data_IF_774857015577
#
_entry.id   IF_774857015577
#
_cell.length_a   1.000
_cell.length_b   1.000
_cell.length_c   1.000
_cell.angle_alpha   90.00
_cell.angle_beta   90.00
_cell.angle_gamma   90.00
#
_symmetry.space_group_name_H-M   'P 1'
#
loop_
_entity.id
_entity.type
_entity.pdbx_description
1 polymer ?
#
# COMPACT_ATOMS: atom_id res chain seq x y z
N UNK A 1 -9.91 -5.84 15.83
CA UNK A 1 -11.39 -6.56 15.81
C UNK A 1 -12.15 -6.35 14.67
N UNK A 2 -12.34 -5.56 13.37
CA UNK A 2 -12.79 -5.04 12.36
C UNK A 2 -12.43 -6.37 11.19
N UNK A 3 -11.23 -6.42 11.17
CA UNK A 3 -10.84 -7.52 10.17
C UNK A 3 -11.20 -8.94 10.31
N UNK A 4 -11.33 -9.34 11.59
CA UNK A 4 -12.15 -10.31 12.33
C UNK A 4 -13.53 -10.43 11.52
N UNK A 5 -13.94 -9.24 11.90
CA UNK A 5 -15.64 -8.92 11.44
C UNK A 5 -15.86 -9.13 9.57
N UNK A 6 -15.05 -8.87 9.21
CA UNK A 6 -14.90 -8.83 7.64
C UNK A 6 -14.97 -9.84 7.09
N UNK A 7 -13.75 -10.84 7.83
CA UNK A 7 -13.53 -12.36 7.41
C UNK A 7 -14.85 -13.21 8.37
N UNK A 8 -15.14 -12.89 9.02
CA UNK A 8 -16.32 -13.50 9.78
C UNK A 8 -17.70 -13.72 8.94
N UNK A 9 -17.75 -12.52 8.09
CA UNK A 9 -19.22 -12.08 7.08
C UNK A 9 -18.64 -13.00 5.97
N UNK A 10 -17.56 -12.72 5.27
CA UNK A 10 -16.95 -13.68 4.22
C UNK A 10 -17.14 -15.67 4.52
N UNK A 11 -17.17 -15.74 5.98
CA UNK A 11 -16.72 -16.64 6.19
C UNK A 11 -18.13 -17.43 6.18
N UNK A 12 -19.33 -16.44 7.02
CA UNK A 12 -20.77 -16.61 6.72
C UNK A 12 -21.60 -16.74 5.89
N UNK A 13 -21.11 -16.01 4.41
CA UNK A 13 -21.54 -15.75 3.44
C UNK A 13 -21.16 -17.61 2.36
N UNK A 14 -19.87 -17.48 2.60
CA UNK A 14 -19.59 -19.16 2.33
C UNK A 14 -20.32 -20.11 2.93
N UNK A 15 -20.65 -20.03 3.91
CA UNK A 15 -21.13 -21.27 4.67
C UNK A 15 -22.74 -20.98 4.00
N UNK A 16 -23.64 -19.87 3.64
CA UNK A 16 -24.60 -20.00 2.94
C UNK A 16 -24.82 -20.48 1.72
N UNK A 17 -23.75 -20.36 1.48
CA UNK A 17 -23.44 -20.55 0.00
C UNK A 17 -23.59 -22.39 -0.02
N UNK A 18 -23.05 -22.56 0.69
CA UNK A 18 -22.57 -24.15 0.75
C UNK A 18 -23.98 -25.05 1.66
N UNK A 19 -25.13 -24.45 2.06
CA UNK A 19 -26.42 -24.91 2.53
C UNK A 19 -27.12 -24.77 1.56
N UNK A 20 -27.37 -23.93 0.97
CA UNK A 20 -28.56 -23.59 -0.10
C UNK A 20 -28.08 -23.27 -1.84
N UNK A 21 -28.48 -24.40 -2.53
CA UNK A 21 -27.37 -24.18 -4.01
C UNK A 21 -28.28 -24.08 -4.25
N UNK A 22 -29.47 -22.67 -4.90
CA UNK A 22 -30.23 -22.02 -6.09
C UNK A 22 -30.12 -21.19 -7.20
N UNK A 23 -30.20 -21.76 -8.26
CA UNK A 23 -29.69 -21.31 -9.36
C UNK A 23 -29.86 -19.71 -9.64
N UNK A 24 -30.59 -18.87 -8.94
CA UNK A 24 -31.02 -17.36 -8.89
C UNK A 24 -30.02 -17.20 -7.88
N UNK A 25 -28.95 -17.46 -7.59
CA UNK A 25 -28.16 -17.14 -6.56
C UNK A 25 -26.90 -16.07 -7.22
N UNK A 26 -26.88 -16.73 -8.37
CA UNK A 26 -25.30 -15.90 -9.67
C UNK A 26 -25.42 -14.59 -9.87
N UNK A 27 -26.72 -13.76 -9.32
CA UNK A 27 -26.91 -12.66 -9.47
C UNK A 27 -26.94 -11.59 -8.42
N UNK A 28 -26.87 -12.51 -7.25
CA UNK A 28 -27.12 -12.45 -5.92
C UNK A 28 -25.23 -12.33 -5.70
N UNK A 29 -24.82 -13.12 -6.05
CA UNK A 29 -23.24 -13.37 -5.55
C UNK A 29 -22.59 -11.96 -6.35
N UNK A 30 -22.51 -11.78 -7.41
CA UNK A 30 -22.37 -10.62 -8.09
C UNK A 30 -22.28 -9.30 -7.07
N UNK A 31 -23.73 -9.31 -7.32
CA UNK A 31 -24.25 -7.63 -6.21
C UNK A 31 -23.22 -7.95 -4.68
N UNK A 32 -23.47 -8.62 -4.29
CA UNK A 32 -22.29 -9.11 -3.27
C UNK A 32 -20.99 -9.10 -2.73
N UNK A 33 -20.64 -9.42 -4.31
CA UNK A 33 -19.13 -9.14 -4.20
C UNK A 33 -18.66 -8.10 -4.84
N UNK A 34 -19.83 -7.17 -5.40
CA UNK A 34 -19.20 -5.89 -5.64
C UNK A 34 -19.68 -5.10 -4.47
N UNK A 35 -20.82 -4.89 -3.82
CA UNK A 35 -21.25 -4.50 -2.78
C UNK A 35 -20.12 -4.62 -1.13
N UNK A 36 -19.73 -5.86 -0.94
CA UNK A 36 -18.22 -5.94 -0.28
C UNK A 36 -17.03 -5.61 -0.66
N UNK A 37 -16.69 -5.76 -2.15
CA UNK A 37 -15.63 -4.80 -2.67
C UNK A 37 -16.07 -3.77 -2.03
N UNK A 38 -17.07 -3.11 -2.97
CA UNK A 38 -17.11 -1.75 -2.18
C UNK A 38 -17.13 -1.36 -0.76
N UNK A 39 -17.77 -1.66 0.18
CA UNK A 39 -17.72 -1.55 1.40
C UNK A 39 -16.33 -1.73 1.93
N UNK A 40 -15.13 -2.81 1.13
CA UNK A 40 -14.25 -2.95 2.18
C UNK A 40 -13.56 -1.57 2.07
N UNK A 41 -13.47 -1.30 0.27
CA UNK A 41 -13.04 0.46 -0.10
C UNK A 41 -13.11 1.31 0.76
N UNK A 42 -14.27 1.27 0.81
CA UNK A 42 -14.58 3.03 1.60
C UNK A 42 -14.51 2.35 3.26
N UNK A 43 -14.74 1.55 3.81
CA UNK A 43 -13.95 1.25 5.24
C UNK A 43 -12.25 1.53 5.60
N UNK A 44 -11.43 0.83 4.01
CA UNK A 44 -10.12 1.17 4.37
C UNK A 44 -9.85 2.76 4.00
N UNK A 45 -10.43 3.06 3.41
CA UNK A 45 -10.30 4.98 3.27
C UNK A 45 -10.93 5.72 4.33
N UNK A 46 -12.04 5.23 4.92
CA UNK A 46 -12.29 5.81 6.28
C UNK A 46 -11.24 5.45 7.42
N UNK A 47 -10.78 4.32 7.35
CA UNK A 47 -10.12 3.62 8.53
C UNK A 47 -8.65 5.05 8.53
N UNK A 48 -7.92 5.09 6.90
CA UNK A 48 -6.78 5.95 6.55
C UNK A 48 -7.06 7.19 6.58
N UNK A 49 -8.17 7.87 6.71
CA UNK A 49 -8.20 9.36 6.86
C UNK A 49 -8.64 9.35 8.90
N UNK A 50 -9.62 8.44 9.43
CA UNK A 50 -9.57 8.35 11.05
C UNK A 50 -7.83 8.25 11.72
N UNK A 51 -6.93 7.27 11.02
CA UNK A 51 -5.84 7.19 11.45
C UNK A 51 -4.83 8.55 10.82
N UNK A 52 -5.09 9.09 10.09
CA UNK A 52 -4.37 10.43 9.91
C UNK A 52 -4.87 11.57 10.35
N UNK A 53 -5.98 11.38 10.72
CA UNK A 53 -6.42 12.59 11.89
C UNK A 53 -5.79 12.12 13.49
N UNK A 54 -5.70 10.88 13.64
CA UNK A 54 -5.52 10.47 15.10
C UNK A 54 -4.23 10.93 14.62
N UNK A 55 -3.10 10.59 13.95
CA UNK A 55 -1.96 10.78 14.13
C UNK A 55 -1.57 12.47 14.09
N UNK A 56 -2.56 13.32 13.29
CA UNK A 56 -2.34 14.63 13.47
C UNK A 56 -2.54 14.60 15.10
N UNK A 57 -3.56 14.63 15.55
CA UNK A 57 -4.26 14.78 17.07
C UNK A 57 -3.22 13.89 18.06
N UNK A 58 -2.52 13.31 17.76
CA UNK A 58 -1.34 12.92 18.43
C UNK A 58 -0.64 13.34 18.48
N UNK A 59 -0.17 14.08 17.49
CA UNK A 59 0.91 15.46 17.47
C UNK A 59 0.47 16.64 17.78
N UNK A 60 -0.56 17.07 18.29
CA UNK A 60 -1.01 17.80 18.72
C UNK A 60 -1.36 17.60 20.52
N UNK A 61 -1.45 16.55 20.85
CA UNK A 61 -1.39 15.77 22.53
C UNK A 61 0.27 15.69 22.67
N UNK A 62 1.46 15.53 21.89
CA UNK A 62 2.82 15.68 22.48
C UNK A 62 3.01 16.66 23.10
N UNK A 63 3.14 16.29 24.50
CA UNK A 63 3.67 17.79 25.45
C UNK A 63 5.13 18.09 24.96
N UNK A 64 5.65 19.14 24.92
CA UNK A 64 7.02 19.62 25.00
C UNK A 64 7.75 19.44 23.85
N UNK A 65 8.54 20.92 23.66
CA UNK A 65 9.68 21.35 22.94
C UNK A 65 9.18 21.63 21.46
N UNK A 66 8.50 22.92 21.43
CA UNK A 66 8.61 23.70 20.33
C UNK A 66 9.11 23.42 19.13
N UNK A 67 8.62 23.00 17.88
CA UNK A 67 8.55 23.68 16.59
C UNK A 67 7.83 24.46 15.65
N UNK A 68 7.40 25.61 15.96
CA UNK A 68 6.68 26.14 15.10
C UNK A 68 6.92 26.03 13.80
N UNK A 69 6.33 25.29 12.77
CA UNK A 69 5.84 25.12 11.68
C UNK A 69 4.52 25.60 11.16
N UNK A 70 4.60 26.65 11.61
CA UNK A 70 3.01 27.38 11.17
C UNK A 70 3.72 28.19 9.66
N UNK A 71 3.59 27.41 8.78
CA UNK A 71 4.22 27.63 7.12
C UNK A 71 3.82 26.80 6.38
N UNK A 72 2.98 25.15 6.25
CA UNK A 72 2.56 24.21 4.93
C UNK A 72 0.99 24.78 5.33
N UNK A 73 0.87 25.84 4.38
CA UNK A 73 -0.71 26.33 4.04
C UNK A 73 -0.26 24.85 2.74
N UNK A 74 -1.08 24.31 2.58
CA UNK A 74 -1.94 24.04 1.39
C UNK A 74 -1.20 23.67 0.27
N UNK A 75 -0.51 22.59 -0.72
CA UNK A 75 -1.05 21.90 -1.38
C UNK A 75 -2.46 21.54 -1.93
N UNK A 76 -2.97 22.16 -2.47
CA UNK A 76 -4.49 22.14 -2.33
C UNK A 76 -4.78 21.81 -3.86
N UNK A 77 -5.61 21.11 -4.67
CA UNK A 77 -5.86 20.90 -5.99
C UNK A 77 -6.80 22.03 -6.25
N UNK A 78 -6.23 22.53 -7.52
CA UNK A 78 -7.17 24.01 -8.34
C UNK A 78 -8.22 22.71 -8.99
N UNK A 79 -9.51 22.95 -8.53
CA UNK A 79 -10.63 23.20 -9.68
C UNK A 79 -11.41 23.97 -9.64
N UNK A 80 -11.88 25.05 -10.80
CA UNK A 80 -12.45 25.94 -11.06
C UNK A 80 -14.29 25.65 -10.68
N UNK A 81 -14.59 27.37 -10.63
CA UNK A 81 -15.84 28.13 -10.79
C UNK A 81 -16.75 27.97 -9.83
N UNK A 82 -16.48 29.32 -8.93
CA UNK A 82 -18.19 30.01 -8.98
C UNK A 82 -18.80 29.75 -7.61
N UNK A 83 -18.93 30.44 -6.80
CA UNK A 83 -20.18 31.02 -6.43
C UNK A 83 -19.50 31.94 -5.03
N UNK A 84 -20.52 33.00 -5.11
CA UNK A 84 -20.45 34.32 -4.32
C UNK A 84 -20.42 33.81 -2.65
N UNK A 85 -20.30 34.90 -2.48
CA UNK A 85 -20.99 35.76 -0.79
C UNK A 85 -21.01 35.27 0.36
N UNK A 86 -20.15 35.96 1.63
CA UNK A 86 -20.27 36.75 2.27
C UNK A 86 -20.01 35.85 3.88
N UNK A 87 -19.56 36.88 4.62
CA UNK A 87 -19.58 36.57 6.48
C UNK A 87 -19.66 35.60 7.10
N UNK A 88 -18.26 35.51 7.51
CA UNK A 88 -18.29 34.76 9.27
C UNK A 88 -17.62 35.59 9.55
N UNK A 89 -17.70 36.85 10.21
CA UNK A 89 -17.20 37.62 11.33
C UNK A 89 -17.40 36.23 12.09
N UNK A 90 -16.12 36.05 13.26
CA UNK A 90 -16.49 35.67 14.58
C UNK A 90 -14.86 35.48 15.14
N UNK A 91 -14.60 36.40 16.06
CA UNK A 91 -13.95 35.98 16.99
C UNK A 91 -12.11 35.99 16.87
N UNK A 92 -11.30 36.73 17.04
CA UNK A 92 -10.53 37.17 18.61
C UNK A 92 -10.13 36.24 19.22
N UNK A 93 -9.39 35.27 19.24
CA UNK A 93 -9.08 34.43 20.11
C UNK A 93 -7.53 35.49 20.13
N UNK A 94 -7.03 35.90 21.42
CA UNK A 94 -6.18 36.38 21.67
C UNK A 94 -5.24 35.34 21.80
N UNK A 95 -4.14 35.71 21.05
CA UNK A 95 -2.63 34.61 20.61
C UNK A 95 -2.15 36.04 21.62
N UNK A 96 -1.79 35.38 22.72
CA UNK A 96 -1.04 35.84 24.07
C UNK A 96 0.20 36.25 22.95
N UNK A 97 0.81 37.26 23.22
CA UNK A 97 1.99 37.63 22.27
C UNK A 97 2.98 37.36 23.48
N UNK A 98 3.84 35.84 22.94
CA UNK A 98 4.70 36.33 23.85
C UNK A 98 6.08 37.22 24.07
N UNK A 99 5.53 38.63 23.83
CA UNK A 99 6.17 39.76 23.63
C UNK A 99 5.96 40.29 25.01
N UNK A 100 6.40 39.15 26.29
CA UNK A 100 6.43 39.99 28.01
C UNK A 100 7.45 38.97 28.55
N UNK A 101 8.41 38.49 28.10
CA UNK A 101 9.45 37.88 28.53
C UNK A 101 10.98 38.82 27.58
N UNK A 102 11.12 39.80 27.11
CA UNK A 102 11.97 40.60 26.45
C UNK A 102 12.18 42.02 26.99
N UNK A 103 12.02 42.63 28.02
CA UNK A 103 11.49 44.11 28.02
C UNK A 103 12.52 43.99 29.57
N UNK A 104 12.34 42.57 30.52
CA UNK A 104 12.90 43.42 31.75
C UNK A 104 14.15 42.83 31.75
N UNK A 105 15.18 43.66 32.34
CA UNK A 105 16.76 43.77 32.51
C UNK A 105 18.10 43.58 31.52
N UNK A 106 17.96 44.54 30.67
CA UNK A 106 18.88 45.40 29.97
C UNK A 106 18.89 46.38 29.63
N UNK A 107 17.69 47.33 30.67
CA UNK A 107 17.74 48.79 30.52
C UNK A 107 18.83 49.43 31.54
N UNK A 108 19.53 48.89 32.22
CA UNK A 108 20.44 49.20 33.78
C UNK A 108 21.81 49.36 33.66
N UNK A 109 22.38 48.47 32.82
CA UNK A 109 24.11 48.15 33.21
C UNK A 109 25.29 48.85 31.71
N UNK A 110 24.41 48.64 30.40
CA UNK A 110 24.97 48.64 28.99
C UNK A 110 25.18 50.11 27.98
N UNK A 111 25.05 51.23 28.48
CA UNK A 111 25.95 52.26 27.85
C UNK A 111 27.34 52.14 28.49
N UNK A 112 28.23 51.22 28.24
CA UNK A 112 29.44 50.95 28.34
C UNK A 112 29.89 51.82 27.25
N UNK A 113 30.11 53.42 26.78
CA UNK A 113 30.00 53.89 26.02
C UNK A 113 31.67 53.62 25.93
N UNK A 114 32.44 53.04 24.29
CA UNK A 114 33.76 53.02 24.45
C UNK A 114 34.29 54.44 24.57
N UNK A 115 34.72 54.51 25.67
CA UNK A 115 35.73 55.97 25.80
C UNK A 115 37.25 55.21 26.05
N UNK A 116 37.93 55.52 24.84
CA UNK A 116 39.11 55.07 24.50
C UNK A 116 40.01 54.68 26.34
N UNK A 117 40.34 53.50 26.28
CA UNK A 117 40.92 52.81 27.74
C UNK A 117 40.49 53.40 28.71
N UNK A 118 39.51 54.55 29.25
CA UNK A 118 39.15 54.71 30.58
C UNK A 118 37.62 54.26 30.86
N UNK A 119 37.70 53.18 31.63
CA UNK A 119 36.36 52.85 32.47
C UNK A 119 35.77 54.18 33.12
N UNK A 120 34.56 54.46 32.52
CA UNK A 120 33.42 55.68 33.16
C UNK A 120 33.34 54.62 34.24
N UNK A 121 33.58 55.53 35.92
CA UNK A 121 32.55 55.09 36.50
C UNK A 121 31.52 55.93 36.94
N UNK A 122 30.55 55.25 37.11
CA UNK A 122 29.06 56.12 37.54
C UNK A 122 29.17 56.53 39.10
N UNK A 123 30.16 56.84 39.80
CA UNK A 123 30.44 57.26 40.70
C UNK A 123 30.90 59.02 40.79
N UNK A 124 30.06 59.68 41.37
CA UNK A 124 30.49 60.82 41.06
C UNK A 124 31.38 61.42 42.89
N UNK A 125 32.90 61.12 42.41
CA UNK A 125 33.86 61.11 43.48
C UNK A 125 33.22 62.85 44.08
N UNK A 126 33.49 63.63 43.37
CA UNK A 126 32.92 65.02 44.22
C UNK A 126 31.78 64.94 44.75
N UNK A 127 30.52 64.17 44.43
CA UNK A 127 29.52 64.80 45.52
C UNK A 127 30.06 63.64 46.22
N UNK A 128 30.31 62.62 46.18
CA UNK A 128 30.57 61.22 47.32
C UNK A 128 31.45 62.27 48.96
N UNK A 129 33.04 62.87 48.12
CA UNK A 129 33.17 63.93 48.72
C UNK A 129 32.74 65.03 49.82
N UNK A 130 31.54 65.26 49.22
CA UNK A 130 30.99 66.90 49.38
C UNK A 130 29.91 65.85 50.80
N UNK A 131 29.24 64.68 50.33
CA UNK A 131 28.80 63.58 51.01
C UNK A 131 29.00 63.51 52.60
N UNK A 132 30.54 63.09 52.31
CA UNK A 132 31.39 62.56 53.47
C UNK A 132 31.82 64.09 54.14
N UNK A 133 32.15 64.84 53.54
CA UNK A 133 32.38 66.34 54.68
C UNK A 133 31.07 66.68 55.55
N UNK A 134 29.87 66.85 54.89
CA UNK A 134 28.64 67.29 55.34
C UNK A 134 28.28 66.20 56.97
N UNK A 135 28.60 64.67 57.01
CA UNK A 135 28.90 64.14 57.74
C UNK A 135 29.92 64.35 58.78
N UNK A 136 30.85 65.35 58.88
CA UNK A 136 31.76 65.99 59.52
C UNK A 136 33.03 65.25 59.26
N UNK A 137 33.52 64.33 58.30
CA UNK A 137 34.61 64.06 58.26
C UNK A 137 35.84 65.47 57.51
N UNK A 138 36.68 64.99 58.28
CA UNK A 138 37.97 66.00 57.73
C UNK A 138 37.71 65.92 56.17
N UNK A 139 38.26 67.03 55.27
CA UNK A 139 38.47 66.86 53.97
C UNK A 139 39.85 66.15 53.16
N UNK A 140 40.59 65.71 53.80
CA UNK A 140 41.84 64.75 53.14
C UNK A 140 41.38 63.40 53.86
N UNK A 141 40.43 62.97 54.93
CA UNK A 141 39.98 61.62 54.99
C UNK A 141 38.69 61.26 54.21
N UNK A 142 38.11 62.26 53.52
CA UNK A 142 36.59 62.19 52.88
C UNK A 142 37.11 61.59 51.51
N UNK A 143 38.39 62.42 51.19
CA UNK A 143 39.39 62.19 49.72
C UNK A 143 40.02 60.58 50.06
N UNK A 144 40.37 60.33 51.54
CA UNK A 144 41.17 58.78 51.01
C UNK A 144 40.02 57.88 51.22
N UNK A 145 39.33 58.28 51.55
CA UNK A 145 37.96 56.85 51.77
C UNK A 145 37.39 57.10 50.11
N UNK A 146 37.22 58.39 49.77
CA UNK A 146 36.69 58.24 48.01
C UNK A 146 37.98 57.55 47.26
N UNK A 147 39.18 57.38 47.24
CA UNK A 147 40.14 56.70 46.80
C UNK A 147 40.09 55.25 46.77
N UNK A 148 40.03 55.07 48.09
CA UNK A 148 39.97 53.50 48.85
C UNK A 148 38.87 52.85 47.72
N UNK A 149 37.68 53.57 47.74
CA UNK A 149 36.36 53.14 47.53
C UNK A 149 36.70 53.06 45.99
N UNK A 150 37.27 54.29 45.24
CA UNK A 150 37.18 53.90 44.10
C UNK A 150 38.09 53.25 43.44
N UNK A 151 39.09 52.63 44.03
CA UNK A 151 40.38 51.41 44.06
C UNK A 151 39.48 50.18 43.81
N UNK A 152 38.84 49.86 44.98
CA UNK A 152 37.85 48.77 45.11
C UNK A 152 37.25 48.81 43.94
N UNK A 153 36.54 49.43 43.77
CA UNK A 153 35.11 49.85 42.61
C UNK A 153 35.86 49.76 40.62
N UNK A 154 37.28 49.96 40.72
CA UNK A 154 38.11 49.46 39.79
C UNK A 154 38.30 48.05 39.87
N UNK A 155 39.09 47.68 40.59
CA UNK A 155 39.24 45.85 40.53
C UNK A 155 37.99 45.29 40.58
N UNK A 156 36.95 45.43 41.11
CA UNK A 156 36.04 44.84 40.56
C UNK A 156 35.10 44.98 39.38
N UNK A 157 35.35 45.98 39.00
CA UNK A 157 34.95 46.33 37.66
C UNK A 157 35.51 45.43 36.34
N UNK A 158 36.76 45.75 36.66
CA UNK A 158 37.94 44.78 35.84
C UNK A 158 37.15 42.88 35.95
N UNK A 159 36.90 43.19 37.53
CA UNK A 159 36.98 41.12 37.31
C UNK A 159 35.48 41.23 36.58
N UNK A 160 34.86 41.94 36.90
CA UNK A 160 33.66 41.62 36.51
C UNK A 160 33.37 41.72 34.73
N UNK A 161 34.03 42.54 34.30
CA UNK A 161 34.54 42.73 32.78
C UNK A 161 35.04 41.66 32.07
N UNK A 162 35.78 41.23 32.48
CA UNK A 162 36.24 39.61 32.10
C UNK A 162 34.86 38.03 32.42
N UNK A 163 33.86 38.46 33.34
CA UNK A 163 33.55 37.56 33.81
C UNK A 163 32.13 37.87 32.29
N UNK A 164 31.93 39.05 31.97
CA UNK A 164 30.47 39.43 31.00
C UNK A 164 31.39 39.27 29.36
N UNK A 165 30.57 38.83 28.97
CA UNK A 165 30.92 38.44 27.14
C UNK A 165 30.44 40.02 26.68
N UNK A 166 31.36 40.30 26.23
CA UNK A 166 31.33 41.75 25.02
C UNK A 166 30.17 41.84 23.82
N UNK A 167 29.60 42.36 23.96
CA UNK A 167 28.21 42.65 22.77
C UNK A 167 28.54 42.40 21.59
N UNK A 168 30.15 42.63 21.40
CA UNK A 168 30.79 42.22 19.90
C UNK A 168 30.93 40.78 19.57
N UNK A 169 31.51 40.32 21.05
CA UNK A 169 31.53 38.46 20.71
C UNK A 169 30.33 38.31 20.93
N UNK A 170 29.23 38.26 21.48
CA UNK A 170 27.75 37.75 21.61
C UNK A 170 27.38 37.89 20.07
N UNK A 171 27.62 39.22 19.43
CA UNK A 171 26.86 39.35 17.86
C UNK A 171 27.74 38.05 16.88
N UNK A 172 29.05 37.88 17.74
CA UNK A 172 29.63 37.14 16.57
C UNK A 172 28.97 35.67 17.23
N UNK A 173 29.13 35.19 17.89
CA UNK A 173 28.44 33.74 18.65
C UNK A 173 27.18 33.90 17.97
N UNK A 174 25.84 34.68 18.00
CA UNK A 174 24.79 34.49 17.24
C UNK A 174 24.79 34.04 15.73
N UNK A 175 25.27 35.45 15.18
CA UNK A 175 26.21 35.68 13.58
C UNK A 175 26.52 33.93 13.48
N UNK A 176 27.10 33.75 14.03
CA UNK A 176 27.81 31.85 13.64
C UNK A 176 26.82 30.59 13.84
N UNK A 177 25.61 30.84 15.11
CA UNK A 177 24.56 29.93 15.38
C UNK A 177 23.66 30.36 13.88
N UNK A 178 23.20 31.61 14.00
CA UNK A 178 22.27 32.04 12.77
C UNK A 178 22.85 30.98 11.45
N UNK A 179 24.35 31.46 11.37
CA UNK A 179 24.90 30.63 9.59
C UNK A 179 24.63 29.16 9.95
N UNK A 180 24.93 28.42 10.85
CA UNK A 180 24.83 26.94 11.26
C UNK A 180 23.55 26.40 11.01
N UNK A 181 22.58 27.14 11.65
CA UNK A 181 20.60 26.94 12.06
C UNK A 181 20.70 26.79 9.81
N UNK A 182 21.15 27.76 9.44
CA UNK A 182 20.56 28.14 8.06
C UNK A 182 21.26 26.80 7.29
N UNK A 183 22.74 26.76 7.38
CA UNK A 183 23.41 25.29 6.65
C UNK A 183 22.87 24.29 7.01
N UNK A 184 22.38 23.70 8.50
CA UNK A 184 21.43 22.59 8.55
C UNK A 184 20.29 22.69 7.99
N UNK A 185 19.24 23.81 7.91
CA UNK A 185 17.81 24.00 7.07
C UNK A 185 18.25 23.52 5.86
N UNK A 186 19.25 23.80 5.28
CA UNK A 186 19.50 24.08 3.69
C UNK A 186 20.17 22.38 3.63
N UNK A 187 20.61 21.59 4.09
CA UNK A 187 20.91 20.34 4.20
C UNK A 187 20.11 19.25 4.61
N UNK A 188 18.88 19.67 5.24
CA UNK A 188 17.87 18.75 5.42
C UNK A 188 17.26 18.98 5.10
N UNK A 189 16.53 20.12 3.93
CA UNK A 189 15.98 20.68 2.57
C UNK A 189 16.08 19.66 1.84
N UNK A 190 17.87 19.69 0.80
CA UNK A 190 18.16 19.36 0.39
C UNK A 190 18.30 17.54 0.43
N UNK A 191 18.14 17.25 1.65
CA UNK A 191 18.54 15.59 1.95
C UNK A 191 16.90 14.84 1.51
N UNK A 192 15.57 16.09 2.32
CA UNK A 192 14.28 15.70 1.85
C UNK A 192 13.49 15.72 1.21
N UNK A 193 14.46 16.60 -0.14
CA UNK A 193 13.83 16.92 -1.38
C UNK A 193 14.79 15.55 -2.32
N UNK A 194 15.37 15.13 -2.07
CA UNK A 194 16.37 13.85 -2.59
C UNK A 194 15.86 12.88 -2.57
N UNK A 195 15.67 12.58 -0.80
CA UNK A 195 14.70 10.96 -0.32
C UNK A 195 13.50 11.10 -1.51
N UNK A 196 12.81 12.03 -1.46
CA UNK A 196 11.51 12.27 -2.00
C UNK A 196 11.22 12.07 -3.25
N UNK A 197 12.58 12.80 -4.26
CA UNK A 197 12.50 12.30 -5.48
C UNK A 197 12.75 10.76 -5.83
N UNK A 198 13.68 10.14 -4.93
CA UNK A 198 14.10 8.77 -4.69
C UNK A 198 13.55 7.98 -4.80
N UNK A 199 12.23 8.01 -3.49
CA UNK A 199 11.04 7.34 -3.71
C UNK A 199 10.09 7.78 -4.35
N UNK A 200 10.02 8.71 -4.90
CA UNK A 200 8.89 8.67 -6.08
C UNK A 200 9.24 7.84 -7.01
N UNK A 201 11.00 7.96 -7.99
CA UNK A 201 11.54 7.23 -8.59
C UNK A 201 11.03 5.83 -8.46
N UNK A 202 11.32 5.69 -7.31
CA UNK A 202 11.14 3.60 -6.71
C UNK A 202 10.06 3.31 -6.78
N UNK A 203 8.74 4.28 -6.52
CA UNK A 203 7.71 3.88 -6.42
C UNK A 203 7.00 3.76 -8.23
N UNK A 204 7.25 4.53 -8.74
CA UNK A 204 7.10 4.60 -10.57
C UNK A 204 7.50 3.32 -11.02
N UNK A 205 8.94 2.87 -10.37
CA UNK A 205 9.57 1.52 -10.95
C UNK A 205 8.86 0.78 -10.25
N UNK A 206 8.57 0.48 -9.06
CA UNK A 206 7.30 -0.78 -8.74
C UNK A 206 6.09 -0.61 -9.36
N UNK A 207 5.85 0.45 -9.41
CA UNK A 207 4.61 0.16 -10.51
C UNK A 207 4.13 -0.13 -11.68
N UNK A 208 5.66 -0.26 -12.65
CA UNK A 208 5.76 -0.69 -14.09
C UNK A 208 6.08 -1.71 -13.85
N UNK A 209 6.90 -2.01 -12.89
CA UNK A 209 7.33 -3.72 -12.54
C UNK A 209 5.87 -4.43 -12.24
N UNK A 210 4.78 -4.13 -11.33
CA UNK A 210 3.52 -4.85 -11.41
C UNK A 210 2.56 -4.99 -12.50
N UNK A 211 2.75 -3.64 -13.23
CA UNK A 211 1.60 -3.55 -14.48
C UNK A 211 2.68 -4.53 -15.82
N UNK A 212 3.85 -4.39 -15.88
CA UNK A 212 4.86 -6.02 -16.47
C UNK A 212 4.58 -7.01 -15.99
N UNK A 213 4.30 -7.57 -14.92
CA UNK A 213 4.29 -8.68 -14.80
C UNK A 213 2.78 -9.18 -14.46
N UNK A 214 1.61 -7.88 -14.31
CA UNK A 214 0.35 -8.19 -14.42
C UNK A 214 -0.05 -8.73 -16.13
N UNK A 215 0.65 -8.08 -17.33
CA UNK A 215 0.52 -8.06 -18.36
C UNK A 215 1.23 -9.61 -18.64
N UNK A 216 2.33 -10.24 -18.30
CA UNK A 216 3.04 -11.25 -18.79
C UNK A 216 2.09 -12.43 -17.86
N UNK A 217 1.35 -12.17 -16.50
CA UNK A 217 0.74 -13.21 -16.00
C UNK A 217 -0.39 -13.50 -17.31
N UNK A 218 -1.21 -12.35 -17.54
CA UNK A 218 -2.62 -12.46 -18.52
C UNK A 218 -1.70 -13.23 -19.73
N UNK A 219 -0.60 -12.49 -20.58
CA UNK A 219 -0.04 -13.61 -21.54
C UNK A 219 0.16 -15.18 -21.45
N UNK A 220 0.95 -15.47 -20.16
CA UNK A 220 0.97 -16.69 -20.17
C UNK A 220 -0.37 -17.68 -19.87
N UNK A 221 -1.58 -16.92 -19.34
CA UNK A 221 -2.86 -17.55 -19.44
C UNK A 221 -3.39 -17.63 -20.62
N UNK A 222 -3.49 -16.87 -21.36
CA UNK A 222 -3.92 -16.85 -22.25
C UNK A 222 -3.37 -17.82 -23.16
N UNK A 223 -2.11 -17.85 -23.18
CA UNK A 223 -1.18 -19.03 -23.95
C UNK A 223 -1.06 -20.53 -23.46
N UNK A 224 -1.68 -20.61 -22.37
CA UNK A 224 -1.55 -21.68 -21.74
C UNK A 224 -3.21 -22.30 -22.18
N UNK A 225 -4.01 -20.91 -22.18
CA UNK A 225 -5.38 -21.82 -21.77
C UNK A 225 -5.69 -21.80 -23.57
N UNK A 226 -5.20 -21.58 -24.79
CA UNK A 226 -4.88 -21.69 -25.81
C UNK A 226 -4.43 -22.62 -26.22
N UNK A 227 -3.74 -23.41 -25.75
CA UNK A 227 -3.07 -24.24 -25.75
C UNK A 227 -3.19 -26.05 -25.63
N UNK A 228 -3.89 -25.66 -24.20
CA UNK A 228 -4.92 -26.59 -23.87
C UNK A 228 -6.11 -26.70 -24.73
N UNK A 229 -6.93 -25.61 -25.04
CA UNK A 229 -8.20 -25.62 -25.95
C UNK A 229 -7.58 -26.67 -27.70
N UNK A 230 -6.45 -26.04 -28.43
CA UNK A 230 -5.63 -26.88 -29.28
C UNK A 230 -5.17 -28.28 -29.11
N UNK A 231 -4.75 -28.65 -27.73
CA UNK A 231 -4.30 -30.00 -27.23
C UNK A 231 -5.98 -30.89 -27.26
N UNK A 232 -6.97 -30.34 -26.68
CA UNK A 232 -8.30 -31.36 -26.54
C UNK A 232 -8.64 -31.59 -27.96
N UNK A 233 -8.82 -30.04 -28.81
CA UNK A 233 -9.26 -30.25 -30.11
C UNK A 233 -8.61 -31.47 -31.21
N UNK A 234 -6.69 -31.35 -30.91
CA UNK A 234 -6.46 -32.13 -31.62
C UNK A 234 -6.76 -34.21 -31.27
N UNK A 235 -7.07 -34.22 -29.86
CA UNK A 235 -7.80 -35.65 -29.51
C UNK A 235 -8.67 -35.70 -29.29
N UNK A 236 -9.68 -35.07 -29.47
CA UNK A 236 -10.81 -35.07 -30.33
C UNK A 236 -10.92 -35.44 -31.90
N UNK A 237 -10.10 -35.06 -32.13
CA UNK A 237 -10.10 -34.77 -33.86
C UNK A 237 -9.47 -36.74 -33.56
N UNK A 238 -8.44 -36.67 -33.14
CA UNK A 238 -7.61 -38.04 -33.25
C UNK A 238 -9.25 -39.31 -32.71
N UNK A 239 -9.38 -39.12 -31.48
CA UNK A 239 -10.79 -39.95 -31.01
C UNK A 239 -11.90 -40.34 -32.24
N UNK A 240 -12.59 -38.87 -32.71
CA UNK A 240 -13.09 -38.96 -34.08
C UNK A 240 -12.68 -40.00 -34.49
N UNK A 241 -11.37 -40.14 -35.49
CA UNK A 241 -10.72 -40.91 -36.82
C UNK A 241 -10.68 -42.01 -36.20
N UNK A 242 -10.07 -42.74 -34.98
CA UNK A 242 -10.65 -43.94 -34.58
C UNK A 242 -11.57 -44.22 -34.36
N UNK A 243 -12.65 -43.67 -33.88
CA UNK A 243 -13.56 -44.09 -33.91
C UNK A 243 -14.87 -44.41 -35.68
N UNK A 244 -14.00 -43.95 -36.25
CA UNK A 244 -14.49 -43.70 -37.64
C UNK A 244 -14.34 -45.36 -38.29
N UNK A 245 -12.68 -44.98 -37.44
CA UNK A 245 -12.14 -46.35 -38.34
C UNK A 245 -12.74 -47.82 -37.96
N UNK A 246 -13.08 -47.69 -36.31
CA UNK A 246 -13.17 -49.03 -35.66
C UNK A 246 -15.00 -49.21 -36.54
N UNK A 247 -15.61 -47.98 -36.53
CA UNK A 247 -17.00 -48.37 -37.24
C UNK A 247 -16.66 -48.80 -38.35
N UNK A 248 -15.67 -48.54 -39.25
CA UNK A 248 -15.59 -49.04 -41.08
C UNK A 248 -15.33 -50.38 -40.53
N UNK A 249 -14.11 -50.60 -39.38
CA UNK A 249 -13.80 -52.22 -39.68
C UNK A 249 -15.53 -53.24 -38.86
N UNK A 250 -15.82 -52.47 -38.35
CA UNK A 250 -17.22 -53.30 -37.73
C UNK A 250 -18.07 -53.26 -39.13
N UNK A 251 -18.10 -52.34 -39.37
CA UNK A 251 -19.04 -52.68 -41.03
C UNK A 251 -18.33 -53.92 -41.56
N UNK A 252 -17.34 -53.44 -42.20
CA UNK A 252 -16.33 -54.72 -42.87
C UNK A 252 -16.95 -55.55 -42.22
N UNK A 253 -16.32 -56.52 -40.93
CA UNK A 253 -17.12 -57.52 -40.38
C UNK A 253 -17.97 -58.00 -40.28
N UNK A 254 -19.14 -57.22 -39.94
CA UNK A 254 -20.54 -57.61 -40.38
C UNK A 254 -20.55 -57.87 -41.59
N UNK A 255 -20.55 -56.98 -42.90
CA UNK A 255 -20.88 -57.35 -44.41
C UNK A 255 -19.65 -58.56 -44.71
N UNK A 256 -18.68 -58.94 -43.80
CA UNK A 256 -17.97 -60.38 -43.90
C UNK A 256 -18.49 -61.44 -43.34
N UNK A 257 -20.00 -61.92 -42.37
CA UNK A 257 -20.33 -62.45 -41.59
C UNK A 257 -21.36 -62.66 -41.99
N UNK A 258 -22.24 -61.61 -42.66
CA UNK A 258 -23.60 -61.24 -43.67
C UNK A 258 -23.34 -62.07 -44.56
N UNK A 259 -22.06 -62.30 -45.48
CA UNK A 259 -21.33 -63.08 -46.30
C UNK A 259 -21.42 -64.30 -46.60
N UNK A 260 -20.75 -64.87 -45.01
CA UNK A 260 -20.50 -66.10 -44.91
C UNK A 260 -21.95 -66.88 -44.34
N UNK A 261 -22.73 -66.40 -43.84
CA UNK A 261 -24.18 -66.95 -43.50
C UNK A 261 -24.82 -67.21 -44.73
N UNK A 262 -24.68 -66.19 -45.74
CA UNK A 262 -25.40 -66.53 -46.67
C UNK A 262 -24.78 -67.60 -47.78
N UNK A 263 -23.66 -67.80 -47.38
CA UNK A 263 -22.77 -69.11 -47.86
C UNK A 263 -22.72 -70.31 -47.41
N UNK A 264 -23.64 -70.40 -45.98
CA UNK A 264 -23.68 -71.24 -45.13
C UNK A 264 -25.26 -71.79 -45.65
N UNK A 265 -26.01 -70.88 -45.88
CA UNK A 265 -27.49 -71.00 -45.84
C UNK A 265 -27.26 -71.86 -46.67
N UNK A 266 -26.63 -71.60 -48.53
CA UNK A 266 -27.07 -71.93 -49.00
C UNK A 266 -26.31 -73.69 -49.24
N UNK A 267 -25.42 -73.55 -48.83
CA UNK A 267 -24.64 -74.88 -48.62
C UNK A 267 -25.72 -76.13 -47.74
N UNK A 268 -26.06 -75.64 -46.72
CA UNK A 268 -27.06 -75.80 -46.18
C UNK A 268 -29.17 -76.11 -46.63
N UNK A 269 -28.68 -76.06 -47.74
CA UNK A 269 -30.38 -76.17 -48.77
C UNK A 269 -29.66 -76.95 -49.79
N UNK A 270 -28.91 -76.43 -50.19
CA UNK A 270 -28.23 -77.93 -51.34
C UNK A 270 -28.27 -79.23 -50.74
N UNK A 271 -27.39 -79.00 -49.17
CA UNK A 271 -26.96 -80.27 -48.38
C UNK A 271 -28.30 -81.10 -48.30
N UNK A 272 -29.44 -80.04 -48.01
CA UNK A 272 -30.89 -80.75 -47.35
C UNK A 272 -31.28 -81.30 -48.94
N UNK A 273 -31.25 -80.49 -49.91
CA UNK A 273 -31.74 -81.39 -51.10
C UNK A 273 -31.25 -82.74 -51.68
N UNK A 274 -30.09 -83.27 -50.88
CA UNK A 274 -29.06 -83.81 -51.17
C UNK A 274 -29.79 -85.31 -50.65
N UNK A 275 -29.62 -85.04 -49.15
CA UNK A 275 -30.36 -85.57 -48.60
C UNK A 275 -31.84 -86.51 -48.56
N UNK A 276 -32.74 -85.57 -48.68
CA UNK A 276 -33.54 -86.13 -49.65
C UNK A 276 -33.44 -86.92 -50.91
N UNK A 277 -32.91 -86.66 -52.06
CA UNK A 277 -32.71 -87.19 -52.76
C UNK A 277 -32.12 -88.45 -52.61
N UNK A 278 -31.37 -88.64 -51.45
CA UNK A 278 -30.94 -90.29 -51.25
C UNK A 278 -32.08 -90.45 -50.43
N UNK A 279 -32.76 -90.17 -49.47
CA UNK A 279 -34.11 -90.53 -48.76
C UNK A 279 -34.81 -91.37 -49.64
N UNK A 280 -35.42 -90.62 -50.97
CA UNK A 280 -36.05 -90.88 -52.16
C UNK A 280 -35.26 -92.37 -52.55
N UNK A 281 -34.04 -92.42 -53.33
CA UNK A 281 -33.16 -93.30 -53.87
C UNK A 281 -33.76 -94.80 -52.94
N UNK A 282 -33.08 -94.64 -51.17
CA UNK A 282 -32.93 -95.57 -50.64
C UNK A 282 -35.14 -96.60 -50.26
N UNK A 283 -35.80 -95.41 -50.12
CA UNK A 283 -37.18 -96.03 -50.31
C UNK A 283 -37.36 -96.53 -51.57
N UNK A 284 -37.47 -96.06 -52.53
CA UNK A 284 -37.38 -96.86 -54.27
C UNK A 284 -36.72 -98.41 -54.47
N UNK A 285 -35.34 -98.35 -53.45
CA UNK A 285 -34.64 -99.80 -53.59
C UNK A 285 -35.60 -100.39 -52.66
N UNK A 286 -35.81 -100.12 -51.23
CA UNK A 286 -36.16 -100.89 -50.45
C UNK A 286 -37.91 -101.56 -51.36
N UNK A 287 -38.61 -100.52 -51.59
CA UNK A 287 -40.13 -101.26 -52.36
C UNK A 287 -39.83 -101.77 -53.17
N UNK A 288 -39.02 -101.51 -54.26
CA UNK A 288 -38.27 -102.34 -55.75
C UNK A 288 -38.08 -103.60 -54.95
N UNK A 289 -36.97 -104.18 -53.98
CA UNK A 289 -36.87 -104.91 -53.15
C UNK A 289 -37.78 -105.85 -52.63
N UNK A 290 -38.51 -105.13 -52.25
CA UNK A 290 -39.52 -105.64 -50.91
C UNK A 290 -40.74 -106.27 -52.17
N UNK A 291 -41.35 -105.77 -53.48
CA UNK A 291 -41.89 -106.22 -54.70
C UNK A 291 -41.53 -107.20 -55.33
N UNK A 292 -39.83 -107.32 -55.29
CA UNK A 292 -39.08 -108.40 -56.15
C UNK A 292 -39.36 -109.72 -55.20
N UNK A 293 -38.86 -109.17 -53.57
CA UNK A 293 -39.18 -110.51 -53.11
C UNK A 293 -41.10 -111.24 -52.47
N UNK A 294 -42.03 -110.05 -52.61
CA UNK A 294 -43.09 -110.54 -52.63
C UNK A 294 -43.72 -111.45 -53.85
N UNK A 295 -42.89 -110.84 -55.29
CA UNK A 295 -43.16 -111.78 -56.63
C UNK A 295 -42.64 -112.92 -56.36
N UNK A 296 -41.53 -113.23 -55.86
CA UNK A 296 -41.39 -114.65 -55.63
C UNK A 296 -42.00 -115.38 -54.89
N UNK A 297 -42.62 -115.13 -53.63
CA UNK A 297 -42.98 -115.61 -52.57
C UNK A 297 -44.58 -116.09 -52.79
N UNK A 298 -45.20 -115.20 -54.02
CA UNK A 298 -46.01 -115.97 -54.48
C UNK A 298 -46.25 -116.01 -56.01
#
# INVERSE_FOLDING_TARGET
MLTRLGNSLLSLLIFFQRRFPDPNFGLIEFKVSVFTNQFRESFHLFFMAAYANYLRLARLGGTSSGVNLSTLRSFGYSNPAFDKTQEFRSSSSSLVSYSSFRQFHARFISQLIKTNGKRLFLVDTLALVRSLEAQGLPSKQAEAITGAITEVLNDSLGVVSQLVVSKGEMQKAEMTQESNLSKFKSEINSSLDHHFSLLQHENEKLRNDIERIRSDIRHEIDKVTAGQRLDLNLEKGRIRDELQNQNGETSNLTNKLDREIHTLRAQLEAAKYEVIKYCIGTLVSISAVGLAVLRIVM
#
